data_IF_190154197125
#
_entry.id   IF_190154197125
#
_cell.length_a   1.000
_cell.length_b   1.000
_cell.length_c   1.000
_cell.angle_alpha   90.00
_cell.angle_beta   90.00
_cell.angle_gamma   90.00
#
_symmetry.space_group_name_H-M   'P 1'
#
loop_
_entity.id
_entity.type
_entity.pdbx_description
1 polymer ?
#
# COMPACT_ATOMS: atom_id res chain seq x y z
N UNK A 1 10.25 -11.94 15.80
CA UNK A 1 9.63 -11.12 15.41
C UNK A 1 8.68 -11.24 14.44
N UNK A 2 7.51 -10.42 14.05
CA UNK A 2 6.89 -10.56 12.79
C UNK A 2 7.55 -9.61 11.66
N UNK A 3 8.10 -10.32 10.25
CA UNK A 3 8.55 -9.40 9.18
C UNK A 3 7.61 -8.60 8.23
N UNK A 4 6.50 -9.21 7.76
CA UNK A 4 5.32 -8.86 7.21
C UNK A 4 4.74 -7.44 8.31
N UNK A 5 4.33 -6.64 7.49
CA UNK A 5 3.87 -5.08 8.15
C UNK A 5 2.52 -5.28 8.19
N UNK A 6 1.93 -4.86 9.06
CA UNK A 6 0.34 -4.41 9.25
C UNK A 6 -0.51 -2.60 8.83
N UNK A 7 -0.93 -2.78 7.72
CA UNK A 7 -1.61 -1.22 7.73
C UNK A 7 -2.90 -1.68 7.84
N UNK A 8 -3.47 -0.43 9.12
CA UNK A 8 -4.58 0.10 9.19
C UNK A 8 -5.39 1.14 9.35
N UNK A 9 -6.90 0.97 8.41
CA UNK A 9 -6.98 1.89 8.32
C UNK A 9 -7.78 2.57 9.39
N UNK A 10 -7.61 4.27 9.51
CA UNK A 10 -8.26 4.71 10.94
C UNK A 10 -9.70 5.40 10.85
N UNK A 11 -10.29 5.13 11.30
CA UNK A 11 -11.88 5.90 11.35
C UNK A 11 -12.33 5.76 12.59
N UNK A 12 -13.57 6.08 12.64
CA UNK A 12 -15.08 6.16 13.41
C UNK A 12 -14.43 5.42 14.66
N UNK A 13 -14.59 3.85 14.40
CA UNK A 13 -14.43 2.67 15.15
C UNK A 13 -12.94 2.89 15.85
N UNK A 14 -11.99 3.27 15.40
CA UNK A 14 -10.43 3.34 15.48
C UNK A 14 -9.75 4.32 16.09
N UNK A 15 -10.90 5.74 16.45
CA UNK A 15 -10.46 6.74 16.57
C UNK A 15 -10.03 7.32 17.86
N UNK A 16 -10.35 6.93 19.13
CA UNK A 16 -9.84 6.88 20.31
C UNK A 16 -8.53 6.21 20.87
N UNK A 17 -7.41 6.77 21.33
CA UNK A 17 -6.03 6.81 21.96
C UNK A 17 -6.30 5.58 22.56
N UNK A 18 -7.24 5.30 23.21
CA UNK A 18 -6.89 3.57 23.86
C UNK A 18 -6.93 2.72 22.52
N UNK A 19 -7.63 2.92 21.61
CA UNK A 19 -7.79 2.07 20.22
C UNK A 19 -6.37 1.67 19.91
N UNK A 20 -6.43 3.07 19.39
CA UNK A 20 -4.95 3.75 18.80
C UNK A 20 -3.91 2.62 19.50
N UNK A 21 -3.45 2.42 20.55
CA UNK A 21 -2.64 2.45 21.51
C UNK A 21 -2.60 0.50 21.47
N UNK A 22 -3.81 0.23 21.14
CA UNK A 22 -4.05 -1.26 22.00
C UNK A 22 -3.56 -1.82 19.77
N UNK A 23 -4.45 -1.09 19.36
CA UNK A 23 -3.99 -1.79 17.75
C UNK A 23 -2.42 -1.49 17.48
N UNK A 24 -1.64 -0.48 18.06
CA UNK A 24 -0.25 -0.46 17.68
C UNK A 24 0.38 -1.91 18.97
N UNK A 25 0.03 -2.17 20.06
CA UNK A 25 0.42 -3.34 20.86
C UNK A 25 0.10 -4.14 20.12
N UNK A 26 -1.15 -4.44 19.40
CA UNK A 26 -1.75 -5.84 18.63
C UNK A 26 -0.22 -5.98 17.27
N UNK A 27 0.43 -5.28 16.64
CA UNK A 27 1.10 -5.30 15.64
C UNK A 27 0.94 -3.73 14.49
N UNK A 28 -0.19 -2.94 14.37
CA UNK A 28 -0.12 -1.88 13.23
C UNK A 28 1.06 -1.44 13.71
N UNK A 29 1.58 -1.30 12.23
CA UNK A 29 2.83 -0.54 12.02
C UNK A 29 2.97 0.57 11.12
N UNK A 30 1.70 1.03 9.86
CA UNK A 30 1.23 2.09 9.47
C UNK A 30 -0.18 2.27 9.74
N UNK A 31 -0.80 3.40 9.74
CA UNK A 31 -2.15 4.32 9.79
C UNK A 31 -2.66 4.85 8.45
N UNK A 32 -3.57 3.89 8.20
CA UNK A 32 -3.73 4.82 6.40
C UNK A 32 -5.23 5.31 6.83
N UNK A 33 -5.03 6.77 6.45
CA UNK A 33 -6.15 7.65 6.32
C UNK A 33 -6.87 7.84 4.60
N UNK A 34 -7.53 7.38 4.15
CA UNK A 34 -8.52 7.17 3.20
C UNK A 34 -9.39 8.77 3.23
N UNK A 35 -8.74 9.44 2.10
CA UNK A 35 -9.45 10.64 1.76
C UNK A 35 -10.54 10.68 0.64
N UNK A 36 -10.75 9.59 0.35
CA UNK A 36 -12.21 9.33 -0.64
C UNK A 36 -12.99 9.73 0.93
N UNK A 37 -13.40 9.96 2.12
CA UNK A 37 -13.92 10.39 3.04
C UNK A 37 -13.56 10.59 3.64
N UNK A 38 -14.59 11.88 4.76
CA UNK A 38 -13.71 12.70 6.11
C UNK A 38 -13.47 13.95 5.31
N UNK A 39 -13.27 15.18 6.45
CA UNK A 39 -12.37 16.21 5.93
C UNK A 39 -10.79 16.36 6.45
N UNK A 40 -10.09 17.34 5.50
CA UNK A 40 -9.24 17.55 5.97
C UNK A 40 -8.81 18.01 7.99
N UNK A 41 -9.76 18.65 8.04
CA UNK A 41 -9.62 18.95 10.39
C UNK A 41 -9.90 17.54 10.50
N UNK A 42 -10.71 16.77 10.18
CA UNK A 42 -10.72 15.05 10.62
C UNK A 42 -9.55 13.93 10.68
N UNK A 43 -9.36 14.85 9.66
CA UNK A 43 -7.74 14.12 9.09
C UNK A 43 -6.73 14.44 9.91
N UNK A 44 -6.80 15.28 10.29
CA UNK A 44 -5.95 16.50 11.26
C UNK A 44 -5.82 15.67 12.44
N UNK A 45 -6.88 15.48 12.87
CA UNK A 45 -7.23 14.83 14.40
C UNK A 45 -6.47 13.53 14.34
N UNK A 46 -6.80 12.92 13.17
CA UNK A 46 -6.75 11.65 13.47
C UNK A 46 -4.76 11.66 13.79
N UNK A 47 -3.65 12.60 12.75
CA UNK A 47 -2.81 12.26 12.74
C UNK A 47 -2.41 12.38 13.72
N UNK A 48 -2.66 13.63 14.47
CA UNK A 48 -2.03 14.12 15.71
C UNK A 48 -2.08 13.60 16.58
N UNK A 49 -3.53 12.88 17.01
CA UNK A 49 -3.71 12.05 17.94
C UNK A 49 -3.37 10.54 17.66
N UNK A 50 -2.91 10.09 16.54
CA UNK A 50 -1.94 8.60 15.72
C UNK A 50 -0.82 9.26 16.74
N UNK A 51 0.22 10.44 16.26
CA UNK A 51 1.72 10.68 16.40
C UNK A 51 1.87 11.00 17.90
N UNK A 52 0.37 11.17 18.74
CA UNK A 52 0.67 11.53 20.40
C UNK A 52 0.86 9.94 20.80
N UNK A 53 0.11 9.20 20.43
CA UNK A 53 0.06 7.77 21.33
C UNK A 53 1.39 7.06 20.88
N UNK A 54 2.01 6.73 19.29
CA UNK A 54 3.02 6.49 18.30
C UNK A 54 4.18 6.85 19.42
N UNK A 55 4.18 8.20 19.95
CA UNK A 55 5.54 8.96 20.39
C UNK A 55 5.66 8.84 21.90
N UNK A 56 4.16 8.27 22.70
CA UNK A 56 4.63 8.00 23.77
C UNK A 56 4.71 6.25 24.14
N UNK A 57 4.56 5.92 22.87
CA UNK A 57 4.94 4.28 23.32
C UNK A 57 6.39 4.40 22.80
N UNK A 58 6.78 5.48 21.89
CA UNK A 58 8.19 5.30 21.32
C UNK A 58 8.98 4.04 20.54
N UNK A 59 7.52 3.89 19.59
CA UNK A 59 7.68 3.00 18.35
C UNK A 59 7.72 3.35 17.19
N UNK A 60 8.26 2.95 16.13
CA UNK A 60 8.11 3.39 14.87
C UNK A 60 7.19 2.96 14.37
N UNK A 61 5.94 3.84 13.99
CA UNK A 61 4.49 3.91 13.09
C UNK A 61 4.61 5.26 12.21
N UNK A 62 4.16 4.68 10.91
CA UNK A 62 4.04 5.66 9.80
C UNK A 62 2.55 5.85 9.40
N UNK A 63 2.34 7.11 8.97
CA UNK A 63 1.19 7.42 8.17
C UNK A 63 1.09 7.44 6.71
N UNK A 64 0.17 7.25 6.12
CA UNK A 64 0.16 6.94 5.13
C UNK A 64 -1.48 7.49 4.77
N UNK A 65 -1.43 8.37 3.47
CA UNK A 65 -2.50 9.02 3.19
C UNK A 65 -3.01 8.24 1.57
N UNK A 66 -4.17 8.05 1.31
CA UNK A 66 -4.55 7.49 0.36
C UNK A 66 -5.61 8.06 -0.29
N UNK A 67 -5.38 8.64 -1.39
CA UNK A 67 -5.77 9.59 -2.54
C UNK A 67 -7.24 8.79 -2.70
N UNK A 68 -8.00 9.53 -3.32
CA UNK A 68 -9.17 9.49 -4.04
C UNK A 68 -9.25 9.04 -5.21
N UNK A 69 -8.30 9.62 -5.74
CA UNK A 69 -7.75 9.38 -7.44
C UNK A 69 -8.76 9.92 -8.70
N UNK A 70 -8.59 9.76 -10.02
CA UNK A 70 -9.70 10.20 -10.96
C UNK A 70 -10.81 8.83 -11.03
N UNK A 71 -11.97 9.50 -10.64
CA UNK A 71 -13.27 8.45 -10.71
C UNK A 71 -14.22 9.19 -11.30
N UNK A 72 -14.99 8.06 -12.19
CA UNK A 72 -16.01 8.39 -12.88
C UNK A 72 -17.47 7.85 -12.16
N UNK A 73 -18.32 9.11 -11.76
CA UNK A 73 -19.30 8.62 -10.58
C UNK A 73 -20.67 8.88 -11.54
N UNK A 74 -22.25 8.46 -11.02
CA UNK A 74 -22.92 9.19 -11.93
C UNK A 74 -23.71 10.14 -10.48
N UNK A 75 -24.69 10.54 -11.00
CA UNK A 75 -25.81 11.85 -9.89
C UNK A 75 -26.27 11.44 -9.01
N UNK A 76 -27.27 12.21 -8.52
CA UNK A 76 -28.50 11.64 -7.75
C UNK A 76 -30.14 11.43 -8.37
N UNK A 77 -30.31 10.29 -7.40
CA UNK A 77 -31.78 10.04 -8.36
C UNK A 77 -32.67 10.66 -7.93
N UNK A 78 -33.61 11.04 -8.37
CA UNK A 78 -35.35 11.63 -7.77
C UNK A 78 -35.65 10.65 -6.38
N UNK A 79 -35.53 9.22 -7.07
CA UNK A 79 -35.69 8.45 -5.93
C UNK A 79 -34.66 7.58 -5.82
N UNK A 80 -33.88 7.70 -4.65
CA UNK A 80 -32.91 6.53 -4.57
C UNK A 80 -33.24 5.73 -3.57
N UNK A 81 -32.58 4.73 -4.01
CA UNK A 81 -32.31 3.69 -4.95
C UNK A 81 -33.35 3.44 -5.84
N UNK A 82 -32.53 3.15 -7.49
CA UNK A 82 -33.88 2.87 -8.44
C UNK A 82 -33.54 1.74 -8.80
N UNK A 83 -34.34 0.38 -9.33
CA UNK A 83 -33.99 -0.62 -9.28
C UNK A 83 -33.92 -0.27 -11.47
N UNK A 84 -32.78 -1.20 -11.92
CA UNK A 84 -32.69 -1.29 -12.82
C UNK A 84 -32.48 -2.99 -13.48
N UNK A 85 -33.61 -3.19 -14.53
CA UNK A 85 -34.41 -4.24 -15.17
C UNK A 85 -33.08 -4.34 -16.00
N UNK A 86 -32.91 -5.90 -16.24
CA UNK A 86 -31.86 -7.02 -17.27
C UNK A 86 -33.06 -6.57 -18.66
N UNK A 87 -32.42 -6.23 -19.39
CA UNK A 87 -32.92 -5.75 -20.92
C UNK A 87 -33.98 -4.89 -21.09
N UNK A 88 -33.68 -3.54 -19.89
CA UNK A 88 -34.09 -2.35 -20.37
C UNK A 88 -33.08 -1.08 -20.79
N UNK A 89 -33.39 -0.30 -21.22
CA UNK A 89 -32.80 0.42 -21.98
C UNK A 89 -32.07 1.69 -21.08
N UNK A 90 -31.20 2.15 -20.51
CA UNK A 90 -30.53 3.12 -19.34
C UNK A 90 -29.76 4.14 -20.12
N UNK A 91 -29.81 5.20 -20.08
CA UNK A 91 -29.22 6.56 -20.39
C UNK A 91 -27.83 6.95 -19.64
N UNK A 92 -26.60 7.47 -19.62
CA UNK A 92 -25.46 7.84 -19.19
C UNK A 92 -25.45 9.35 -19.84
N UNK A 93 -25.98 10.13 -19.05
CA UNK A 93 -25.44 11.62 -20.05
C UNK A 93 -24.92 12.78 -18.97
N UNK A 94 -24.18 13.70 -19.83
CA UNK A 94 -23.32 15.18 -19.28
C UNK A 94 -24.33 16.11 -18.73
N UNK A 95 -25.71 16.02 -19.18
CA UNK A 95 -26.74 16.57 -19.29
C UNK A 95 -26.97 17.00 -17.54
N UNK A 96 -27.08 18.16 -17.02
CA UNK A 96 -27.45 18.27 -15.53
C UNK A 96 -29.19 18.14 -15.48
N UNK A 97 -29.07 16.75 -15.24
CA UNK A 97 -30.78 16.41 -15.16
C UNK A 97 -30.77 15.88 -13.53
N UNK A 98 -31.56 15.10 -12.56
CA UNK A 98 -31.86 14.43 -11.60
C UNK A 98 -32.37 13.13 -11.92
N UNK A 99 -31.41 11.95 -11.69
CA UNK A 99 -31.70 10.86 -12.16
C UNK A 99 -33.03 10.17 -11.63
N UNK A 100 -33.58 9.25 -12.84
CA UNK A 100 -34.34 8.12 -13.18
C UNK A 100 -34.66 7.32 -13.02
N UNK A 101 -34.85 5.96 -13.52
CA UNK A 101 -34.89 4.32 -13.84
C UNK A 101 -34.78 4.83 -15.43
N UNK A 102 -34.89 5.76 -15.84
CA UNK A 102 -34.63 5.63 -17.40
C UNK A 102 -33.16 6.48 -17.70
N UNK A 103 -32.34 7.38 -17.04
CA UNK A 103 -31.68 8.42 -17.19
C UNK A 103 -30.80 8.74 -16.17
N UNK A 104 -29.56 9.19 -15.77
CA UNK A 104 -28.80 9.91 -15.05
C UNK A 104 -27.58 10.58 -15.27
N UNK A 105 -27.53 11.62 -14.61
CA UNK A 105 -26.00 12.35 -15.06
C UNK A 105 -24.74 11.49 -14.62
N UNK A 106 -23.68 11.76 -15.55
CA UNK A 106 -22.44 11.57 -15.43
C UNK A 106 -21.59 12.57 -15.04
N UNK A 107 -20.90 12.64 -13.75
CA UNK A 107 -19.88 13.90 -13.75
C UNK A 107 -18.87 14.10 -14.08
N UNK A 108 -18.39 13.24 -15.34
CA UNK A 108 -17.29 13.58 -16.21
C UNK A 108 -17.55 14.03 -17.60
N UNK A 109 -17.24 15.33 -17.78
CA UNK A 109 -17.92 15.99 -19.19
C UNK A 109 -17.84 16.10 -20.29
N UNK A 110 -16.40 15.05 -20.42
CA UNK A 110 -16.29 14.59 -21.97
C UNK A 110 -16.81 13.12 -22.02
N UNK A 111 -17.60 12.75 -21.13
CA UNK A 111 -17.70 11.16 -21.24
C UNK A 111 -18.63 10.50 -22.44
N UNK A 112 -19.64 11.60 -23.04
CA UNK A 112 -20.68 10.75 -24.37
C UNK A 112 -18.98 10.97 -24.97
N UNK A 113 -18.16 12.17 -25.41
CA UNK A 113 -17.46 12.12 -25.91
C UNK A 113 -16.33 10.89 -26.45
N UNK A 114 -16.13 10.98 -25.18
CA UNK A 114 -15.19 9.94 -25.58
C UNK A 114 -15.35 8.17 -25.91
N UNK A 115 -16.92 7.90 -24.62
CA UNK A 115 -16.85 6.33 -24.64
C UNK A 115 -17.79 6.06 -26.04
N UNK A 116 -17.08 4.81 -26.74
CA UNK A 116 -17.19 4.29 -27.64
C UNK A 116 -18.86 3.09 -27.85
N UNK A 117 -19.77 3.10 -29.18
CA UNK A 117 -20.32 1.79 -28.87
C UNK A 117 -20.06 0.37 -28.70
N UNK A 118 -20.49 -0.26 -28.38
CA UNK A 118 -20.17 -1.79 -28.41
C UNK A 118 -19.46 -2.01 -26.40
N UNK A 119 -18.80 -0.64 -26.00
CA UNK A 119 -18.34 -1.06 -24.97
C UNK A 119 -19.07 -1.64 -23.54
N UNK A 120 -18.83 -2.11 -22.82
CA UNK A 120 -19.42 -2.91 -21.37
C UNK A 120 -19.19 -1.65 -20.49
N UNK A 121 -20.22 -0.88 -19.63
CA UNK A 121 -19.67 -0.43 -18.69
C UNK A 121 -20.31 -1.19 -17.05
N UNK A 122 -19.42 -0.59 -16.33
CA UNK A 122 -20.02 -1.75 -14.82
C UNK A 122 -19.97 -0.34 -14.01
N UNK A 123 -21.34 -0.35 -13.42
CA UNK A 123 -21.96 0.16 -12.18
C UNK A 123 -21.91 -0.06 -11.02
N UNK A 124 -21.42 0.67 -9.90
CA UNK A 124 -21.31 0.48 -8.67
C UNK A 124 -21.00 -0.73 -8.07
N UNK A 125 -19.15 -0.73 -8.75
CA UNK A 125 -18.43 -1.91 -8.67
C UNK A 125 -18.41 -2.70 -9.22
N UNK A 126 -19.35 -3.00 -10.48
CA UNK A 126 -19.95 -4.09 -11.16
C UNK A 126 -20.70 -4.81 -10.91
N UNK A 127 -21.29 -4.65 -9.75
CA UNK A 127 -22.71 -5.14 -9.73
C UNK A 127 -23.83 -4.72 -10.57
N UNK A 128 -23.48 -3.79 -11.76
CA UNK A 128 -24.98 -3.69 -12.87
C UNK A 128 -23.58 -3.89 -14.19
N UNK A 129 -24.09 -4.76 -15.02
CA UNK A 129 -23.32 -4.33 -16.32
C UNK A 129 -24.29 -3.49 -17.65
N UNK A 130 -23.90 -2.60 -18.01
CA UNK A 130 -24.37 -1.91 -18.51
C UNK A 130 -23.65 -2.04 -20.17
N UNK A 131 -24.34 -2.22 -21.38
CA UNK A 131 -23.45 -2.41 -22.63
C UNK A 131 -23.92 -0.80 -23.53
N UNK A 132 -23.00 -0.89 -23.95
CA UNK A 132 -23.12 0.81 -24.99
C UNK A 132 -23.84 0.24 -26.38
N UNK A 133 -25.32 1.41 -26.64
CA UNK A 133 -26.38 0.77 -27.80
C UNK A 133 -25.57 1.72 -28.72
N UNK A 134 -25.75 2.91 -28.39
CA UNK A 134 -25.25 4.52 -29.17
C UNK A 134 -25.21 5.32 -28.38
N UNK A 135 -24.83 6.10 -29.43
CA UNK A 135 -24.18 8.19 -28.22
C UNK A 135 -25.24 9.38 -29.32
N UNK A 136 -25.01 10.36 -28.52
CA UNK A 136 -25.53 11.44 -28.92
C UNK A 136 -23.95 12.17 -28.38
N UNK A 137 -24.60 13.94 -28.87
CA UNK A 137 -23.17 14.42 -28.14
C UNK A 137 -23.24 14.40 -26.39
N UNK A 138 -24.22 14.36 -26.17
CA UNK A 138 -24.61 14.39 -24.38
C UNK A 138 -24.67 13.22 -23.78
N UNK A 139 -25.65 12.09 -24.61
CA UNK A 139 -26.39 11.04 -24.36
C UNK A 139 -25.23 9.74 -24.54
N UNK A 140 -25.10 8.74 -23.59
CA UNK A 140 -24.95 7.37 -23.86
C UNK A 140 -26.07 6.52 -23.85
N UNK A 141 -26.32 5.85 -24.58
CA UNK A 141 -28.00 4.97 -24.37
C UNK A 141 -27.20 3.49 -24.23
N UNK A 142 -27.49 2.83 -23.22
CA UNK A 142 -26.93 1.63 -22.89
C UNK A 142 -28.43 0.71 -22.60
N UNK A 143 -27.94 -0.41 -23.36
CA UNK A 143 -28.92 -1.81 -22.51
C UNK A 143 -28.04 -2.21 -21.65
N UNK A 144 -29.52 -2.47 -20.58
CA UNK A 144 -28.61 -3.44 -18.97
C UNK A 144 -28.57 -5.08 -19.27
N UNK A 145 -27.61 -5.30 -18.90
CA UNK A 145 -26.96 -6.71 -19.34
C UNK A 145 -27.68 -7.49 -17.99
N UNK A 146 -26.84 -6.83 -17.16
CA UNK A 146 -27.44 -7.26 -15.69
C UNK A 146 -27.50 -6.27 -14.78
N UNK A 147 -29.02 -6.21 -14.27
CA UNK A 147 -29.58 -5.28 -13.61
C UNK A 147 -29.84 -5.32 -12.09
N UNK A 148 -30.12 -4.59 -11.30
CA UNK A 148 -30.11 -4.58 -9.55
C UNK A 148 -30.80 -2.91 -9.17
N UNK A 149 -30.06 -2.83 -8.04
CA UNK A 149 -30.05 -1.65 -7.34
C UNK A 149 -29.18 -1.03 -7.21
N UNK A 150 -29.45 0.51 -7.54
CA UNK A 150 -28.49 1.83 -8.39
C UNK A 150 -28.85 3.02 -7.04
N UNK A 151 -28.21 3.00 -6.19
CA UNK A 151 -28.05 4.37 -5.45
C UNK A 151 -27.26 5.59 -5.80
N UNK A 152 -27.30 6.53 -5.55
CA UNK A 152 -27.12 7.92 -5.65
C UNK A 152 -24.98 7.77 -6.05
N UNK A 153 -24.55 8.94 -6.88
CA UNK A 153 -22.97 9.15 -6.66
C UNK A 153 -22.23 6.87 -6.70
N UNK A 154 -22.40 6.43 -7.34
CA UNK A 154 -21.85 5.24 -7.62
C UNK A 154 -21.00 5.36 -8.57
N UNK A 155 -19.66 4.37 -8.68
CA UNK A 155 -18.81 4.51 -9.72
C UNK A 155 -19.19 4.32 -11.13
N UNK A 156 -18.75 4.67 -12.45
CA UNK A 156 -18.47 3.85 -13.23
C UNK A 156 -17.25 3.31 -14.16
N UNK A 157 -17.32 2.25 -14.13
CA UNK A 157 -15.85 1.58 -14.63
C UNK A 157 -16.00 1.10 -16.08
N UNK A 158 -15.19 1.11 -17.11
CA UNK A 158 -15.11 1.08 -18.32
C UNK A 158 -13.93 0.17 -18.31
N UNK A 159 -13.72 -1.33 -18.60
CA UNK A 159 -12.71 -2.25 -18.78
C UNK A 159 -12.50 -2.03 -19.96
N UNK A 160 -11.09 -2.36 -19.83
CA UNK A 160 -10.23 -2.33 -21.59
C UNK A 160 -10.54 -0.74 -22.25
N UNK A 161 -10.65 0.00 -21.33
CA UNK A 161 -11.30 1.24 -22.11
C UNK A 161 -9.85 2.84 -21.55
N UNK A 162 -9.55 3.27 -22.07
CA UNK A 162 -8.37 3.99 -21.71
C UNK A 162 -9.42 5.66 -21.72
N UNK A 163 -9.30 6.09 -20.42
CA UNK A 163 -10.54 7.80 -20.28
C UNK A 163 -9.46 8.56 -20.27
N UNK A 164 -9.29 9.58 -20.76
CA UNK A 164 -8.23 10.97 -21.23
C UNK A 164 -8.68 11.90 -20.40
N UNK A 165 -8.95 11.38 -18.60
CA UNK A 165 -9.15 12.04 -17.34
C UNK A 165 -7.43 12.81 -16.64
N UNK A 166 -7.62 13.67 -16.23
CA UNK A 166 -6.32 13.99 -16.01
C UNK A 166 -5.84 13.55 -14.30
N UNK A 167 -5.01 12.79 -14.25
CA UNK A 167 -4.88 11.78 -13.16
C UNK A 167 -4.81 12.60 -11.60
N UNK A 168 -4.63 13.91 -11.60
CA UNK A 168 -4.53 14.68 -10.24
C UNK A 168 -5.96 15.42 -10.19
N UNK A 169 -6.40 14.73 -9.88
CA UNK A 169 -7.88 15.76 -9.73
C UNK A 169 -7.96 17.11 -8.89
N UNK A 170 -8.29 18.48 -8.82
CA UNK A 170 -8.42 19.59 -7.76
C UNK A 170 -8.36 18.90 -6.47
N UNK A 171 -9.52 17.95 -6.14
CA UNK A 171 -9.43 17.36 -4.90
C UNK A 171 -8.25 16.94 -4.47
N UNK A 172 -7.69 15.83 -5.30
CA UNK A 172 -6.44 14.93 -4.68
C UNK A 172 -5.42 16.30 -4.58
N UNK A 173 -5.13 17.78 -5.25
CA UNK A 173 -4.02 18.60 -5.40
C UNK A 173 -4.17 19.11 -3.85
N UNK A 174 -5.41 19.17 -3.17
CA UNK A 174 -5.71 19.54 -2.07
C UNK A 174 -5.72 18.72 -1.17
N UNK A 175 -5.75 17.89 -1.38
CA UNK A 175 -5.37 16.31 -0.61
C UNK A 175 -3.78 16.18 0.00
N UNK A 176 -3.27 16.41 -1.13
CA UNK A 176 -1.27 16.02 -1.15
C UNK A 176 -0.96 17.49 -0.69
N UNK A 177 -1.36 18.75 -0.95
CA UNK A 177 -1.06 19.61 -0.14
C UNK A 177 -1.20 19.96 1.14
N UNK A 178 -2.29 19.27 1.70
CA UNK A 178 -2.31 18.81 2.96
C UNK A 178 -1.72 17.71 3.61
N UNK A 179 -1.38 17.13 2.89
CA UNK A 179 -0.29 15.88 3.22
C UNK A 179 0.82 16.49 3.39
N UNK A 180 1.35 17.11 2.27
CA UNK A 180 2.69 17.99 2.15
C UNK A 180 3.02 18.48 4.03
N UNK A 181 1.45 19.55 4.27
CA UNK A 181 1.93 20.25 5.27
C UNK A 181 1.53 19.31 6.57
N UNK A 182 1.27 18.33 6.47
CA UNK A 182 1.01 17.38 7.99
C UNK A 182 2.67 16.34 7.91
N UNK A 183 3.16 16.28 7.00
CA UNK A 183 4.46 15.54 6.73
C UNK A 183 3.74 13.90 6.65
N UNK A 184 2.70 13.57 6.40
CA UNK A 184 2.61 12.05 6.22
C UNK A 184 4.16 11.43 5.57
N UNK A 185 4.18 10.30 5.47
CA UNK A 185 5.37 9.42 5.61
C UNK A 185 5.34 9.08 4.24
N UNK A 186 3.40 8.54 3.47
CA UNK A 186 3.55 7.47 2.77
C UNK A 186 2.60 8.34 1.62
N UNK A 187 2.48 8.15 0.42
CA UNK A 187 1.04 8.40 0.20
C UNK A 187 0.83 7.26 -0.95
N UNK A 188 -0.28 6.61 -1.24
CA UNK A 188 -1.14 5.93 -2.00
C UNK A 188 -1.81 6.37 -2.81
N UNK A 189 -1.84 6.57 -4.05
CA UNK A 189 -1.98 7.06 -5.01
C UNK A 189 -3.31 6.15 -5.88
N UNK A 190 -4.40 6.53 -6.35
CA UNK A 190 -5.48 5.86 -6.60
C UNK A 190 -5.05 5.66 -7.97
N UNK A 191 -5.49 4.45 -8.77
CA UNK A 191 -5.90 4.28 -10.32
C UNK A 191 -5.03 4.80 -11.29
N UNK A 192 -3.39 4.09 -10.53
CA UNK A 192 -2.19 4.85 -11.48
C UNK A 192 -2.50 3.63 -12.46
N UNK A 193 -2.29 4.25 -13.78
CA UNK A 193 -2.17 3.23 -15.05
C UNK A 193 -0.84 3.78 -15.70
N UNK A 194 0.04 4.38 -15.98
CA UNK A 194 1.39 4.89 -16.28
C UNK A 194 2.32 5.66 -15.64
N UNK A 195 3.48 5.20 -15.69
CA UNK A 195 4.72 5.97 -15.84
C UNK A 195 4.07 7.49 -15.19
N UNK A 196 3.96 8.56 -16.18
CA UNK A 196 3.61 9.36 -16.23
C UNK A 196 2.36 9.98 -15.12
N UNK A 197 2.03 9.04 -14.92
CA UNK A 197 0.93 9.92 -13.56
C UNK A 197 2.02 9.02 -11.78
N UNK A 198 2.95 8.62 -12.13
CA UNK A 198 3.99 8.73 -10.91
C UNK A 198 4.66 9.88 -11.33
N UNK A 199 5.44 9.90 -12.20
CA UNK A 199 5.95 11.27 -12.33
C UNK A 199 5.60 12.09 -12.18
N UNK A 200 3.95 12.85 -13.25
CA UNK A 200 3.08 14.03 -12.68
C UNK A 200 2.99 13.97 -10.82
N UNK A 201 2.69 13.27 -10.09
CA UNK A 201 2.39 12.90 -8.83
C UNK A 201 4.15 13.25 -8.39
N UNK A 202 5.35 12.47 -8.24
CA UNK A 202 6.64 12.89 -7.70
C UNK A 202 6.80 14.53 -8.08
N UNK A 203 6.54 15.17 -9.54
CA UNK A 203 6.86 16.29 -9.76
C UNK A 203 5.94 17.13 -8.68
N UNK A 204 4.81 16.89 -8.40
CA UNK A 204 4.00 17.66 -7.71
C UNK A 204 4.46 17.87 -6.46
N UNK A 205 4.82 17.10 -5.65
CA UNK A 205 5.08 16.23 -4.16
C UNK A 205 6.57 17.39 -4.34
N UNK A 206 7.42 17.33 -4.70
CA UNK A 206 8.59 17.77 -4.85
C UNK A 206 9.04 19.59 -5.05
N UNK A 207 7.74 19.88 -6.07
CA UNK A 207 7.64 21.29 -6.17
C UNK A 207 6.81 21.88 -4.80
N UNK A 208 6.29 21.30 -4.45
CA UNK A 208 5.59 21.22 -3.03
C UNK A 208 5.94 21.54 -1.94
N UNK A 209 7.33 21.01 -1.80
CA UNK A 209 8.30 20.43 -0.78
C UNK A 209 8.08 19.14 0.09
N UNK A 210 7.57 18.10 -0.35
CA UNK A 210 6.76 16.91 -0.19
C UNK A 210 7.66 15.43 -0.86
N UNK A 211 9.55 16.20 -0.88
CA UNK A 211 10.35 15.25 -1.29
C UNK A 211 10.80 13.94 -0.89
N UNK A 212 10.69 13.88 0.87
CA UNK A 212 10.59 12.91 1.33
C UNK A 212 9.74 11.90 1.91
N UNK A 213 8.24 12.18 1.19
CA UNK A 213 6.86 11.45 0.82
C UNK A 213 7.37 10.07 0.04
N UNK A 214 7.02 8.65 0.51
CA UNK A 214 7.08 7.87 -0.85
C UNK A 214 5.72 7.59 -1.49
N UNK A 215 5.72 7.33 -2.27
CA UNK A 215 4.60 6.66 -3.46
C UNK A 215 4.46 5.87 -3.64
N UNK A 216 3.58 5.24 -2.80
CA UNK A 216 2.46 4.05 -3.47
C UNK A 216 1.87 3.86 -4.11
N UNK A 217 2.18 3.21 -5.79
CA UNK A 217 0.85 2.91 -6.71
C UNK A 217 0.02 2.34 -6.86
N UNK A 218 -1.14 2.41 -6.71
CA UNK A 218 -2.27 1.68 -6.20
C UNK A 218 -2.57 1.14 -7.55
N UNK A 219 -2.45 -0.12 -8.06
CA UNK A 219 -2.72 -1.03 -9.44
C UNK A 219 -4.09 -1.49 -9.08
N UNK A 220 -5.19 -1.00 -10.02
CA UNK A 220 -6.55 -1.51 -9.40
C UNK A 220 -7.39 -1.43 -10.42
N UNK A 221 -6.66 -1.42 -12.33
CA UNK A 221 -7.44 -1.51 -13.73
C UNK A 221 -6.47 -2.28 -14.56
N UNK A 222 -7.09 -2.49 -15.95
CA UNK A 222 -6.15 -3.38 -17.01
C UNK A 222 -4.87 -2.63 -17.21
N UNK A 223 -4.99 -1.38 -17.63
CA UNK A 223 -3.89 -0.55 -18.16
C UNK A 223 -2.37 -0.22 -16.61
N UNK A 224 -2.75 -0.27 -15.81
CA UNK A 224 -1.77 -0.50 -14.42
C UNK A 224 -1.25 -1.55 -14.46
N UNK A 225 -1.94 -2.70 -14.67
CA UNK A 225 -1.18 -4.50 -14.81
C UNK A 225 -0.67 -4.36 -15.59
N UNK A 226 -0.70 -3.82 -17.42
CA UNK A 226 -0.22 -3.95 -18.55
C UNK A 226 0.97 -3.12 -18.34
N UNK A 227 1.03 -1.82 -17.99
CA UNK A 227 2.14 -1.35 -17.87
C UNK A 227 3.10 -1.28 -16.46
N UNK A 228 2.53 -2.20 -15.87
CA UNK A 228 2.98 -2.17 -14.23
C UNK A 228 4.38 -2.12 -14.44
N UNK A 229 5.59 -2.75 -15.10
CA UNK A 229 7.06 -2.50 -15.22
C UNK A 229 7.84 -1.41 -15.14
N UNK A 230 6.53 -0.26 -15.84
CA UNK A 230 7.29 0.96 -15.99
C UNK A 230 6.73 2.19 -14.66
N UNK A 231 5.16 1.18 -13.98
CA UNK A 231 5.13 2.04 -12.85
C UNK A 231 5.86 1.67 -12.11
N UNK A 232 6.54 0.41 -11.50
CA UNK A 232 7.01 -0.56 -10.52
C UNK A 232 8.24 0.69 -10.46
N UNK A 233 8.74 0.55 -12.27
CA UNK A 233 10.30 1.79 -11.98
C UNK A 233 10.58 3.32 -11.19
N UNK A 234 9.15 3.58 -11.21
CA UNK A 234 8.85 5.10 -10.81
C UNK A 234 8.40 5.43 -9.77
N UNK A 235 7.72 4.14 -8.94
CA UNK A 235 7.17 4.38 -8.03
C UNK A 235 7.63 4.02 -6.44
N UNK A 236 7.70 4.74 -5.27
CA UNK A 236 8.48 3.81 -4.27
C UNK A 236 7.84 2.39 -3.52
N UNK A 237 6.66 1.89 -4.05
CA UNK A 237 5.78 0.85 -3.88
C UNK A 237 4.96 0.54 -4.34
N UNK A 238 4.49 -0.51 -4.17
CA UNK A 238 2.68 -0.81 -4.94
C UNK A 238 2.19 -1.39 -4.03
N UNK A 239 0.67 -1.26 -4.23
CA UNK A 239 -0.34 -1.37 -3.49
C UNK A 239 -0.86 -2.12 -4.76
N UNK A 240 -1.32 -3.91 -4.69
CA UNK A 240 -2.20 -4.35 -5.06
C UNK A 240 -3.60 -4.49 -4.70
N UNK A 241 -4.97 -3.51 -5.27
CA UNK A 241 -5.81 -3.27 -4.47
C UNK A 241 -7.18 -4.14 -5.31
N UNK A 242 -6.96 -5.23 -4.80
CA UNK A 242 -7.68 -6.15 -5.42
C UNK A 242 -9.28 -6.31 -5.38
N UNK A 243 -9.95 -5.14 -4.19
CA UNK A 243 -11.40 -4.80 -4.77
C UNK A 243 -11.63 -4.30 -5.91
N UNK A 244 -11.02 -2.92 -5.47
CA UNK A 244 -10.91 -2.31 -7.25
C UNK A 244 -10.57 -2.54 -8.31
N UNK A 245 -9.34 -4.01 -8.76
CA UNK A 245 -8.80 -4.47 -9.52
C UNK A 245 -9.99 -5.86 -10.15
N UNK A 246 -10.61 -6.31 -8.86
CA UNK A 246 -11.31 -7.27 -9.24
C UNK A 246 -12.94 -7.07 -10.19
N UNK A 247 -12.93 -5.63 -10.06
CA UNK A 247 -14.19 -4.48 -10.87
C UNK A 247 -13.84 -4.65 -12.34
N UNK A 248 -12.68 -4.65 -12.31
CA UNK A 248 -12.02 -4.01 -14.24
C UNK A 248 -11.63 -5.37 -14.49
N UNK A 249 -10.88 -6.21 -13.73
CA UNK A 249 -10.56 -7.20 -14.88
C UNK A 249 -10.90 -8.49 -14.53
N UNK A 250 -10.92 -9.45 -15.10
CA UNK A 250 -11.73 -11.22 -14.62
C UNK A 250 -11.44 -11.28 -13.47
N UNK A 251 -11.87 -11.61 -12.99
CA UNK A 251 -12.04 -12.39 -11.54
C UNK A 251 -10.89 -13.50 -11.23
N UNK A 252 -11.21 -14.11 -12.46
CA UNK A 252 -9.98 -15.61 -12.04
C UNK A 252 -8.40 -15.29 -13.14
N UNK A 253 -8.14 -14.20 -13.10
CA UNK A 253 -6.64 -14.04 -13.69
C UNK A 253 -6.41 -13.18 -12.45
N UNK A 254 -7.09 -12.68 -11.31
CA UNK A 254 -7.03 -11.72 -10.10
C UNK A 254 -5.42 -12.53 -9.74
N UNK A 255 -5.36 -13.86 -8.91
CA UNK A 255 -5.01 -14.45 -8.06
C UNK A 255 -3.06 -14.24 -8.75
N UNK A 256 -3.28 -14.94 -10.41
CA UNK A 256 -2.15 -14.64 -10.86
C UNK A 256 -0.96 -13.69 -11.05
N UNK A 257 -1.91 -12.36 -11.37
CA UNK A 257 -1.70 -10.84 -11.77
C UNK A 257 -1.42 -10.56 -9.93
N UNK A 258 -1.92 -10.73 -9.03
CA UNK A 258 -1.09 -10.72 -7.34
C UNK A 258 0.20 -11.56 -7.24
N UNK A 259 0.32 -12.23 -7.61
CA UNK A 259 1.44 -13.06 -8.01
C UNK A 259 2.58 -11.98 -8.21
N UNK A 260 2.04 -12.01 -9.61
CA UNK A 260 3.59 -11.87 -10.46
C UNK A 260 3.72 -10.17 -9.68
N UNK A 261 2.80 -9.45 -9.66
CA UNK A 261 3.19 -7.93 -9.27
C UNK A 261 3.89 -7.93 -7.61
N UNK A 262 3.33 -8.71 -7.13
CA UNK A 262 4.88 -9.16 -5.47
C UNK A 262 5.87 -9.65 -5.71
N UNK A 263 5.91 -10.55 -6.65
CA UNK A 263 7.02 -11.38 -6.81
C UNK A 263 8.13 -9.88 -7.36
N UNK A 264 7.90 -9.67 -8.56
CA UNK A 264 8.44 -7.72 -9.63
C UNK A 264 8.75 -6.98 -8.65
N UNK A 265 7.68 -6.40 -7.82
CA UNK A 265 8.07 -5.64 -6.45
C UNK A 265 9.03 -5.99 -5.67
N UNK A 266 9.50 -7.00 -4.92
CA UNK A 266 10.46 -7.42 -4.19
C UNK A 266 11.98 -8.05 -4.86
N UNK A 267 11.98 -8.16 -5.89
CA UNK A 267 12.63 -8.18 -6.96
C UNK A 267 13.68 -7.12 -7.08
N UNK A 268 12.72 -5.88 -7.12
CA UNK A 268 13.50 -4.45 -7.42
C UNK A 268 13.32 -3.99 -6.45
N UNK A 269 13.68 -4.85 -4.81
CA UNK A 269 13.45 -4.20 -3.57
C UNK A 269 12.64 -3.24 -2.89
N UNK A 270 11.61 -2.94 -3.69
CA UNK A 270 10.17 -2.06 -3.62
C UNK A 270 9.13 -2.72 -2.28
N UNK A 271 9.01 -1.91 -2.11
CA UNK A 271 7.56 -2.61 -0.79
C UNK A 271 6.29 -2.90 -1.81
N UNK A 272 5.84 -3.96 -1.46
CA UNK A 272 4.43 -4.14 -1.78
C UNK A 272 3.43 -4.44 -0.85
N UNK A 273 2.10 -3.65 -0.98
CA UNK A 273 0.87 -4.18 0.02
C UNK A 273 -0.16 -5.00 -0.57
N UNK A 274 -0.57 -5.97 -0.27
CA UNK A 274 -1.77 -6.86 -0.34
C UNK A 274 -2.73 -5.90 0.37
N UNK A 275 -3.69 -5.66 -0.55
CA UNK A 275 -4.83 -4.76 0.30
C UNK A 275 -6.69 -5.41 0.00
N UNK A 276 -7.35 -4.82 0.58
CA UNK A 276 -8.59 -5.04 0.16
C UNK A 276 -9.43 -5.89 0.65
N UNK A 277 -10.49 -6.72 1.35
CA UNK A 277 -10.78 -8.06 1.27
C UNK A 277 -9.88 -9.15 1.77
N UNK A 278 -9.54 -8.47 3.33
CA UNK A 278 -8.54 -9.26 3.67
C UNK A 278 -8.62 -10.00 4.79
N UNK A 279 -9.83 -9.40 5.66
CA UNK A 279 -10.58 -10.27 6.53
C UNK A 279 -12.17 -9.19 6.67
N UNK A 280 -12.62 -9.46 6.05
CA UNK A 280 -13.84 -8.54 5.89
C UNK A 280 -14.86 -8.81 7.07
N UNK A 281 -14.84 -9.72 6.68
CA UNK A 281 -16.35 -10.64 7.60
C UNK A 281 -15.82 -10.35 9.21
N UNK A 282 -14.99 -9.82 9.17
CA UNK A 282 -14.23 -9.37 10.76
C UNK A 282 -15.13 -7.82 10.90
N UNK A 283 -15.60 -7.44 9.77
CA UNK A 283 -16.37 -5.65 10.15
C UNK A 283 -17.08 -6.05 11.51
N UNK A 284 -17.93 -7.55 11.11
CA UNK A 284 -18.89 -7.74 11.91
C UNK A 284 -18.84 -8.83 12.95
N UNK A 285 -17.66 -9.70 12.53
CA UNK A 285 -18.31 -10.86 13.08
C UNK A 285 -16.52 -10.90 13.96
N UNK A 286 -16.37 -12.31 14.91
CA UNK A 286 -15.61 -11.86 15.77
C UNK A 286 -14.03 -12.97 15.64
N UNK A 287 -14.84 -13.61 14.41
CA UNK A 287 -13.48 -14.59 13.64
C UNK A 287 -13.68 -14.65 12.03
N UNK A 288 -12.50 -14.40 11.58
CA UNK A 288 -12.59 -14.48 10.31
C UNK A 288 -12.64 -16.23 9.60
N UNK A 289 -12.97 -15.86 7.90
CA UNK A 289 -13.63 -17.23 7.25
C UNK A 289 -12.59 -17.89 7.17
N UNK A 290 -12.53 -19.44 6.98
CA UNK A 290 -11.31 -20.10 6.48
C UNK A 290 -10.84 -19.91 5.22
N UNK A 291 -11.39 -19.51 4.05
CA UNK A 291 -11.03 -18.44 3.14
C UNK A 291 -10.29 -17.48 3.04
N UNK A 292 -10.43 -16.10 3.87
CA UNK A 292 -9.82 -14.89 4.90
C UNK A 292 -8.48 -15.19 5.02
N UNK A 293 -8.64 -16.33 6.22
CA UNK A 293 -7.03 -17.04 6.71
C UNK A 293 -6.29 -17.56 5.54
N UNK A 294 -6.94 -18.26 4.40
CA UNK A 294 -6.05 -18.68 3.29
C UNK A 294 -5.75 -17.84 2.36
N UNK A 295 -6.53 -16.89 2.19
CA UNK A 295 -6.13 -15.49 1.42
C UNK A 295 -5.00 -14.86 2.11
N UNK A 296 -5.10 -14.25 3.16
CA UNK A 296 -3.49 -13.53 3.65
C UNK A 296 -2.27 -14.58 4.05
N UNK A 297 -2.93 -15.61 4.34
CA UNK A 297 -1.31 -16.90 3.90
C UNK A 297 -0.98 -16.89 2.60
N UNK A 298 -1.80 -17.13 2.02
CA UNK A 298 -0.71 -16.71 0.38
C UNK A 298 -0.49 -15.75 0.10
N UNK A 299 -1.01 -14.26 0.13
CA UNK A 299 -0.22 -12.91 0.30
C UNK A 299 1.60 -13.12 0.91
N UNK A 300 1.05 -13.96 2.46
CA UNK A 300 2.63 -14.10 3.25
C UNK A 300 3.35 -14.95 2.12
N UNK A 301 2.94 -15.85 1.64
CA UNK A 301 3.67 -17.22 0.93
C UNK A 301 4.02 -16.06 -0.56
N UNK A 302 3.51 -15.24 -1.32
CA UNK A 302 3.69 -14.73 -2.47
C UNK A 302 4.79 -13.62 -1.33
N UNK A 303 5.04 -13.38 -0.64
CA UNK A 303 6.69 -12.13 -0.24
C UNK A 303 6.30 -10.76 -0.10
N UNK A 304 4.54 -10.98 0.45
CA UNK A 304 3.81 -9.57 0.17
C UNK A 304 4.81 -8.51 1.14
N UNK A 305 5.01 -7.52 1.34
CA UNK A 305 5.70 -6.40 2.58
C UNK A 305 4.98 -6.24 3.49
N UNK A 306 3.32 -6.06 3.23
CA UNK A 306 3.01 -5.85 3.79
C UNK A 306 1.52 -6.47 3.61
N UNK A 307 -0.06 -6.31 5.06
CA UNK A 307 -1.31 -6.43 4.38
C UNK A 307 -2.16 -5.77 5.19
N UNK A 308 -2.72 -5.44 4.56
CA UNK A 308 -3.93 -3.93 4.84
C UNK A 308 -5.13 -4.34 5.09
N UNK A 309 -5.80 -3.78 6.36
CA UNK A 309 -7.21 -3.79 6.94
C UNK A 309 -8.05 -2.37 6.73
N UNK A 310 -9.38 -2.35 6.14
CA UNK A 310 -9.63 -1.40 5.04
C UNK A 310 -10.87 -0.91 6.59
N UNK A 311 -12.02 -1.65 6.09
CA UNK A 311 -13.08 -1.21 6.91
C UNK A 311 -13.10 -2.37 8.21
N UNK A 312 -12.59 -3.22 8.61
CA UNK A 312 -12.51 -3.92 9.69
C UNK A 312 -11.82 -3.28 10.87
N UNK A 313 -11.54 -1.90 10.87
CA UNK A 313 -10.20 -0.98 11.31
C UNK A 313 -11.01 -0.10 11.44
N UNK A 314 -11.41 0.66 10.20
CA UNK A 314 -11.98 1.77 9.67
C UNK A 314 -12.96 2.03 10.87
N UNK A 315 -14.43 0.76 10.89
CA UNK A 315 -15.69 0.85 11.35
C UNK A 315 -16.12 -0.02 11.88
N UNK A 316 -15.55 -1.38 11.73
CA UNK A 316 -15.71 -2.91 12.34
C UNK A 316 -15.91 -2.47 13.94
N UNK A 317 -15.86 -3.33 14.33
CA UNK A 317 -16.81 -3.98 15.73
C UNK A 317 -15.35 -3.61 16.65
N UNK A 318 -14.63 -3.97 16.45
CA UNK A 318 -13.53 -4.43 17.45
C UNK A 318 -12.57 -4.55 16.56
N UNK A 319 -11.64 -2.98 16.27
CA UNK A 319 -10.32 -2.81 15.55
C UNK A 319 -9.27 -3.73 16.25
N UNK A 320 -8.91 -3.68 17.30
CA UNK A 320 -7.89 -3.90 18.08
C UNK A 320 -8.32 -5.70 17.97
N UNK A 321 -8.85 -6.55 17.91
CA UNK A 321 -9.31 -7.70 17.91
C UNK A 321 -8.59 -8.17 16.60
N UNK A 322 -9.44 -7.21 15.38
CA UNK A 322 -8.87 -7.75 13.80
C UNK A 322 -7.59 -7.35 13.80
N UNK A 323 -6.82 -6.47 14.34
CA UNK A 323 -5.32 -6.68 14.35
C UNK A 323 -4.74 -7.52 14.48
N UNK A 324 -5.09 -7.79 15.89
CA UNK A 324 -4.76 -8.87 16.62
C UNK A 324 -4.71 -10.45 15.82
N UNK A 325 -5.89 -10.45 15.36
CA UNK A 325 -6.18 -11.55 14.72
C UNK A 325 -4.86 -11.95 13.22
N UNK A 326 -4.80 -10.66 12.34
CA UNK A 326 -4.30 -10.62 11.49
C UNK A 326 -2.52 -10.76 11.48
N UNK A 327 -2.38 -10.29 12.75
CA UNK A 327 -1.10 -10.34 13.51
C UNK A 327 -0.43 -12.22 13.66
N UNK A 328 -1.61 -12.55 14.27
CA UNK A 328 -1.64 -14.08 14.49
C UNK A 328 -1.39 -14.74 13.17
N UNK A 329 -2.32 -14.54 11.96
CA UNK A 329 -2.11 -15.22 10.49
C UNK A 329 -1.05 -15.50 10.22
N UNK A 330 -0.62 -13.88 10.10
CA UNK A 330 0.95 -13.63 9.48
C UNK A 330 1.83 -14.25 9.97
N UNK A 331 1.99 -14.36 11.24
CA UNK A 331 3.12 -14.92 12.06
C UNK A 331 3.47 -16.34 12.04
N UNK A 332 2.25 -17.15 11.95
CA UNK A 332 1.98 -18.40 11.57
C UNK A 332 2.66 -18.74 9.99
N UNK A 333 1.95 -18.15 9.34
CA UNK A 333 2.48 -17.73 7.46
C UNK A 333 3.56 -17.68 7.55
N UNK A 334 4.22 -16.85 7.96
CA UNK A 334 5.64 -16.68 8.40
C UNK A 334 6.67 -17.92 8.65
N UNK A 335 6.13 -18.37 9.53
CA UNK A 335 6.57 -19.77 10.18
C UNK A 335 6.83 -20.71 8.86
N UNK A 336 5.43 -21.22 8.43
CA UNK A 336 5.37 -22.00 7.32
C UNK A 336 5.87 -21.52 6.17
N UNK A 337 6.26 -20.57 6.18
CA UNK A 337 7.15 -19.72 4.46
C UNK A 337 8.34 -20.15 4.65
N UNK A 338 8.80 -20.31 5.56
CA UNK A 338 10.52 -20.56 5.94
C UNK A 338 10.63 -21.86 6.00
N UNK A 339 9.68 -22.91 6.70
CA UNK A 339 9.81 -24.30 6.74
C UNK A 339 9.35 -24.95 5.53
N UNK A 340 8.97 -24.29 4.64
CA UNK A 340 8.17 -24.30 3.15
C UNK A 340 9.61 -24.25 1.94
N UNK A 341 10.50 -23.27 2.69
CA UNK A 341 11.33 -22.41 1.86
C UNK A 341 10.83 -21.79 0.71
N UNK A 342 9.70 -21.17 0.89
CA UNK A 342 9.12 -20.44 0.21
C UNK A 342 9.52 -19.06 -0.53
N UNK A 343 10.83 -19.09 -0.02
CA UNK A 343 11.77 -17.60 -0.10
C UNK A 343 13.18 -18.10 -1.15
N UNK A 344 13.11 -19.63 -0.68
CA UNK A 344 14.48 -20.17 -1.95
C UNK A 344 14.27 -20.30 -3.52
N UNK A 345 15.21 -19.83 -3.85
CA UNK A 345 15.10 -20.27 -5.65
C UNK A 345 14.35 -19.53 -5.94
N UNK A 346 14.35 -17.71 -5.53
CA UNK A 346 14.20 -16.66 -6.57
C UNK A 346 15.46 -16.26 -7.03
N UNK A 347 15.20 -16.56 -8.50
CA UNK A 347 16.09 -15.52 -9.38
C UNK A 347 15.83 -13.64 -8.99
N UNK A 348 17.01 -13.26 -8.40
CA UNK A 348 16.69 -11.88 -8.45
C UNK A 348 17.74 -11.40 -9.86
N UNK A 349 17.04 -9.96 -10.12
CA UNK A 349 17.39 -9.38 -11.23
C UNK A 349 18.95 -8.98 -10.75
N UNK A 350 20.19 -9.59 -11.25
CA UNK A 350 21.69 -8.79 -11.00
C UNK A 350 21.79 -8.10 -11.75
N UNK A 351 21.28 -6.58 -11.70
CA UNK A 351 21.70 -5.67 -11.86
C UNK A 351 23.33 -5.31 -11.41
N UNK A 352 24.31 -5.72 -12.95
CA UNK A 352 25.91 -5.68 -12.12
C UNK A 352 26.14 -4.42 -12.13
N UNK A 353 25.48 -3.41 -11.69
CA UNK A 353 25.98 -1.56 -11.78
C UNK A 353 25.27 -1.49 -10.12
N UNK A 354 24.54 -2.71 -9.54
CA UNK A 354 24.10 -1.83 -8.23
C UNK A 354 24.71 -2.63 -7.44
N UNK A 355 25.89 -2.12 -6.90
CA UNK A 355 27.08 -2.72 -5.70
C UNK A 355 26.09 -2.74 -4.38
N UNK A 356 25.00 -1.74 -3.90
CA UNK A 356 24.29 -2.27 -2.87
C UNK A 356 23.61 -3.60 -2.69
N UNK A 357 23.43 -3.92 -3.61
CA UNK A 357 22.34 -5.51 -4.32
C UNK A 357 23.15 -6.51 -3.90
N UNK A 358 24.26 -6.20 -4.58
CA UNK A 358 25.33 -7.37 -4.22
C UNK A 358 25.87 -7.35 -3.04
N UNK A 359 26.40 -6.81 -2.11
CA UNK A 359 26.72 -6.42 -0.57
C UNK A 359 25.31 -7.13 0.46
N UNK A 360 24.40 -6.38 -0.13
CA UNK A 360 23.02 -7.17 0.46
C UNK A 360 22.74 -8.90 0.48
N UNK A 361 23.03 -8.85 -0.88
CA UNK A 361 23.04 -10.55 -1.11
C UNK A 361 24.10 -11.63 0.09
N UNK A 362 25.34 -11.06 -0.33
CA UNK A 362 27.02 -11.51 0.42
C UNK A 362 26.25 -11.20 2.03
N UNK A 363 25.52 -10.48 2.26
CA UNK A 363 25.52 -10.27 3.63
C UNK A 363 24.21 -11.18 4.50
N UNK A 364 23.46 -11.40 3.24
CA UNK A 364 22.51 -12.33 3.43
C UNK A 364 22.69 -13.74 3.47
N UNK A 365 23.72 -14.19 2.49
CA UNK A 365 24.40 -15.34 2.79
C UNK A 365 24.98 -15.65 3.93
N UNK A 366 25.50 -14.95 4.37
CA UNK A 366 26.76 -14.60 5.37
C UNK A 366 25.93 -15.02 6.82
N UNK A 367 25.19 -14.38 7.16
CA UNK A 367 24.05 -14.12 8.30
C UNK A 367 23.31 -15.76 8.16
N UNK A 368 22.28 -16.30 7.45
CA UNK A 368 22.31 -17.63 6.97
C UNK A 368 23.50 -18.52 7.34
N UNK A 369 24.98 -18.50 6.93
CA UNK A 369 25.50 -19.63 7.25
C UNK A 369 26.42 -19.85 8.80
N UNK A 370 26.86 -18.31 8.99
CA UNK A 370 26.95 -18.09 10.81
C UNK A 370 26.00 -18.23 11.64
N UNK A 371 24.88 -18.30 11.50
CA UNK A 371 23.47 -18.39 11.88
C UNK A 371 23.49 -17.32 13.13
N UNK A 372 23.71 -15.71 12.33
CA UNK A 372 23.65 -14.37 12.86
C UNK A 372 22.14 -14.48 13.61
N UNK A 373 22.72 -13.92 14.39
CA UNK A 373 20.80 -13.17 15.58
C UNK A 373 20.42 -11.94 14.91
N UNK A 374 20.89 -11.13 14.03
CA UNK A 374 20.43 -10.30 13.16
C UNK A 374 21.11 -9.92 11.87
N UNK A 375 21.26 -9.28 10.94
CA UNK A 375 21.45 -8.29 10.03
C UNK A 375 21.16 -6.58 10.38
N UNK A 376 21.94 -6.14 10.93
CA UNK A 376 21.95 -4.61 11.28
C UNK A 376 22.78 -4.17 10.00
N UNK A 377 21.76 -2.77 9.64
CA UNK A 377 21.71 -2.18 8.54
C UNK A 377 21.72 -0.50 9.07
N UNK A 378 22.75 0.17 8.56
CA UNK A 378 23.16 1.19 8.85
C UNK A 378 22.91 2.44 7.65
N UNK A 379 21.92 3.11 7.79
CA UNK A 379 21.19 4.02 6.75
C UNK A 379 20.51 5.46 7.14
N UNK A 380 20.71 6.45 5.53
CA UNK A 380 19.81 7.67 6.42
C UNK A 380 18.72 7.48 5.54
N UNK A 381 18.42 7.05 4.26
CA UNK A 381 17.74 6.98 3.30
C UNK A 381 16.25 5.44 3.58
N UNK A 382 17.09 4.90 4.36
CA UNK A 382 16.45 3.58 4.07
C UNK A 382 16.56 2.65 3.23
N UNK A 383 17.78 3.16 2.21
CA UNK A 383 18.06 2.06 1.27
C UNK A 383 18.28 0.73 1.11
N UNK A 384 19.47 1.10 2.03
CA UNK A 384 20.35 -0.37 2.53
C UNK A 384 19.87 -1.45 3.12
N UNK A 385 17.88 -0.62 3.77
CA UNK A 385 17.74 -1.81 4.53
C UNK A 385 16.24 -2.40 3.85
N UNK A 386 16.70 -1.70 3.06
CA UNK A 386 15.24 -2.08 1.71
C UNK A 386 16.03 -3.03 1.04
N UNK A 387 16.91 -2.88 0.56
CA UNK A 387 18.03 -3.93 -0.47
C UNK A 387 18.12 -4.87 0.74
N UNK A 388 18.18 -5.37 1.90
CA UNK A 388 18.77 -6.16 2.73
C UNK A 388 17.03 -7.23 2.64
N UNK A 389 15.96 -6.47 2.95
CA UNK A 389 14.51 -6.88 3.17
C UNK A 389 14.45 -7.91 1.61
N UNK A 390 15.00 -7.27 0.67
CA UNK A 390 14.55 -7.97 -0.87
C UNK A 390 15.20 -9.51 -0.86
N UNK A 391 16.04 -9.94 -0.05
CA UNK A 391 16.56 -10.97 0.21
C UNK A 391 15.83 -11.94 1.28
N UNK A 392 14.79 -11.76 1.65
CA UNK A 392 13.73 -12.11 2.87
C UNK A 392 14.67 -12.68 3.59
N UNK A 393 15.75 -12.65 4.40
CA UNK A 393 15.87 -13.23 5.59
C UNK A 393 15.17 -13.80 6.79
N UNK A 394 15.83 -14.94 7.27
CA UNK A 394 14.91 -15.44 8.22
C UNK A 394 15.42 -14.62 9.42
N UNK A 395 16.43 -13.63 9.49
CA UNK A 395 17.00 -12.97 10.59
C UNK A 395 16.44 -11.37 10.58
N UNK A 396 15.99 -10.78 12.04
CA UNK A 396 15.49 -9.50 11.62
C UNK A 396 17.26 -8.70 10.64
N UNK A 397 16.23 -7.82 10.41
CA UNK A 397 16.79 -6.35 9.72
C UNK A 397 16.50 -5.31 10.76
N UNK A 398 17.60 -4.87 11.62
CA UNK A 398 17.49 -4.11 12.07
C UNK A 398 18.27 -2.40 11.46
N UNK A 399 17.19 -1.90 11.15
CA UNK A 399 16.92 -0.51 10.52
C UNK A 399 17.37 0.87 11.20
N UNK A 400 19.19 0.94 11.40
CA UNK A 400 19.50 1.75 12.34
C UNK A 400 19.68 3.07 11.37
N UNK A 401 19.04 4.40 11.83
CA UNK A 401 18.74 5.39 11.25
C UNK A 401 18.78 6.94 11.90
N UNK A 402 19.62 8.02 11.71
CA UNK A 402 19.41 9.32 12.48
C UNK A 402 18.33 9.85 11.83
N UNK A 403 18.06 9.49 11.04
CA UNK A 403 16.43 10.51 10.27
C UNK A 403 15.12 9.95 10.94
N UNK A 404 14.36 10.98 11.57
CA UNK A 404 13.22 10.63 12.31
C UNK A 404 12.12 10.13 11.13
N UNK A 405 12.06 10.46 9.95
CA UNK A 405 11.21 10.73 8.83
C UNK A 405 11.71 9.05 8.38
N UNK A 406 13.07 8.28 8.06
CA UNK A 406 13.38 7.53 7.50
C UNK A 406 12.76 6.22 8.45
N UNK A 407 13.10 5.91 9.88
CA UNK A 407 12.55 5.59 11.26
C UNK A 407 10.99 5.05 10.78
N UNK A 408 10.22 6.10 11.02
CA UNK A 408 8.98 5.52 11.03
C UNK A 408 8.69 5.05 9.40
N UNK A 409 9.03 5.43 8.03
CA UNK A 409 8.83 4.91 6.89
C UNK A 409 9.73 3.32 6.85
N UNK A 410 10.35 3.31 7.05
CA UNK A 410 11.27 1.79 7.48
C UNK A 410 10.01 0.77 8.09
N UNK A 411 8.57 1.45 9.13
CA UNK A 411 7.87 0.65 9.27
C UNK A 411 6.66 -0.19 8.83
N UNK A 412 7.36 0.00 7.24
CA UNK A 412 6.80 -0.76 5.87
C UNK A 412 7.68 -1.88 5.12
N UNK A 413 8.79 -1.47 5.71
CA UNK A 413 9.99 -2.11 5.24
C UNK A 413 9.63 -3.93 5.59
N UNK A 414 9.54 -4.87 5.43
CA UNK A 414 9.30 -6.45 5.02
C UNK A 414 10.84 -6.91 6.31
N UNK A 415 10.75 -7.29 6.98
CA UNK A 415 10.98 -7.72 7.98
C UNK A 415 12.58 -6.86 8.57
N UNK A 416 11.99 -5.66 8.77
CA UNK A 416 12.63 -4.05 9.44
C UNK A 416 12.40 -4.23 10.28
N UNK A 417 13.16 -3.57 11.98
CA UNK A 417 12.93 -3.19 12.83
C UNK A 417 13.54 -1.95 13.10
N UNK A 418 12.97 -0.80 13.07
CA UNK A 418 13.66 0.22 12.66
C UNK A 418 14.45 0.72 14.55
N UNK A 419 15.37 1.40 14.27
CA UNK A 419 16.01 2.11 15.29
C UNK A 419 16.43 3.55 14.98
N UNK A 420 16.32 4.33 16.30
CA UNK A 420 17.03 5.66 15.92
C UNK A 420 18.37 5.44 16.57
N UNK A 421 19.28 5.51 15.37
CA UNK A 421 21.08 5.98 16.00
C UNK A 421 21.57 7.67 15.24
N UNK A 422 22.75 7.78 16.12
CA UNK A 422 23.16 8.93 16.05
C UNK A 422 23.95 8.51 15.29
N UNK A 423 24.10 10.30 14.29
CA UNK A 423 25.24 9.89 13.26
C UNK A 423 26.99 10.25 13.56
N UNK A 424 27.95 8.96 13.36
CA UNK A 424 28.86 9.25 14.04
C UNK A 424 30.25 9.61 12.90
N UNK A 425 31.17 10.09 13.57
CA UNK A 425 32.22 10.17 12.58
C UNK A 425 33.06 9.73 12.12
N UNK A 426 33.43 8.37 12.39
CA UNK A 426 34.12 6.96 11.99
C UNK A 426 33.16 6.08 11.83
N UNK A 427 33.47 5.13 10.64
CA UNK A 427 32.88 3.83 10.52
C UNK A 427 32.52 2.92 11.50
N UNK A 428 33.61 2.69 12.72
CA UNK A 428 34.03 2.22 13.64
C UNK A 428 32.71 2.44 14.74
N UNK A 429 33.32 4.10 14.89
CA UNK A 429 32.00 3.87 15.72
C UNK A 429 30.57 4.39 15.57
N UNK A 430 30.23 3.94 14.17
CA UNK A 430 28.88 4.20 13.30
C UNK A 430 28.44 2.65 13.98
N UNK A 431 29.44 1.76 13.40
CA UNK A 431 29.06 0.37 13.39
C UNK A 431 28.48 -0.15 14.80
N UNK A 432 29.56 0.12 15.67
CA UNK A 432 29.79 -0.09 17.52
C UNK A 432 28.02 0.57 17.58
N UNK A 433 27.73 1.76 17.53
CA UNK A 433 26.81 2.58 17.82
C UNK A 433 25.21 1.92 17.50
N UNK A 434 25.36 1.46 16.23
CA UNK A 434 24.57 0.65 15.75
C UNK A 434 23.91 -0.68 16.07
N UNK A 435 25.23 -1.35 16.55
CA UNK A 435 25.04 -2.72 17.38
C UNK A 435 24.24 -2.13 19.06
N UNK A 436 24.93 -1.26 19.69
CA UNK A 436 24.11 -1.09 20.73
C UNK A 436 22.87 -0.13 20.91
N UNK A 437 22.45 0.20 19.65
CA UNK A 437 20.83 0.68 19.28
C UNK A 437 20.17 -0.37 19.05
N UNK A 438 20.57 -1.69 18.07
CA UNK A 438 19.74 -3.27 18.35
C UNK A 438 19.86 -4.04 19.94
N UNK A 439 20.94 -3.44 20.62
CA UNK A 439 20.87 -4.11 22.35
C UNK A 439 19.46 -3.34 23.07
N UNK A 440 19.33 -1.68 22.97
CA UNK A 440 17.83 -1.39 23.65
C UNK A 440 16.76 -1.63 23.29
N UNK A 441 16.57 -2.57 22.15
CA UNK A 441 15.22 -2.96 21.40
C UNK A 441 15.23 -4.25 21.83
N UNK A 442 16.09 -4.52 22.28
CA UNK A 442 16.61 -6.29 22.49
C UNK A 442 16.83 -7.26 21.50
N UNK A 443 17.03 -6.82 20.52
CA UNK A 443 17.05 -7.97 19.39
C UNK A 443 18.25 -8.55 19.21
N UNK A 444 19.11 -7.78 20.15
CA UNK A 444 20.68 -8.20 20.21
C UNK A 444 21.19 -8.59 21.59
N UNK A 445 21.66 -9.42 22.48
CA UNK A 445 22.50 -9.16 23.45
C UNK A 445 23.81 -9.83 23.41
N UNK A 446 25.16 -9.83 24.44
CA UNK A 446 26.05 -9.68 24.31
C UNK A 446 26.29 -11.26 24.33
N UNK A 447 27.28 -11.33 22.82
CA UNK A 447 27.79 -12.41 22.79
C UNK A 447 26.96 -13.22 21.76
N UNK A 448 26.08 -12.19 21.26
CA UNK A 448 25.34 -12.98 19.68
C UNK A 448 26.66 -12.52 18.87
N UNK A 449 26.26 -13.25 17.42
CA UNK A 449 26.53 -12.91 16.34
C UNK A 449 26.23 -11.80 15.58
N UNK A 450 26.31 -10.60 14.95
CA UNK A 450 25.72 -9.76 13.77
C UNK A 450 26.66 -9.24 12.71
N UNK A 451 25.37 -9.24 11.43
CA UNK A 451 26.08 -8.94 10.29
C UNK A 451 25.91 -7.23 9.56
N UNK A 452 26.94 -6.75 9.97
CA UNK A 452 26.58 -5.34 9.65
C UNK A 452 26.69 -5.24 7.85
N UNK A 453 25.82 -4.18 7.85
CA UNK A 453 25.78 -3.72 6.23
C UNK A 453 26.19 -2.65 6.54
N UNK A 454 26.93 -1.33 6.03
CA UNK A 454 26.92 -0.16 6.12
C UNK A 454 27.59 0.80 5.07
N UNK A 455 27.44 1.98 4.40
CA UNK A 455 27.61 2.68 3.60
C UNK A 455 28.80 3.62 3.89
N UNK A 456 29.74 3.77 3.46
CA UNK A 456 31.09 4.34 3.71
C UNK A 456 31.14 5.36 2.79
N UNK A 457 31.29 6.90 2.24
CA UNK A 457 31.58 7.58 3.64
C UNK A 457 30.39 7.40 4.23
N UNK A 458 30.69 8.08 5.09
CA UNK A 458 29.32 7.63 6.50
C UNK A 458 28.35 8.89 6.71
N UNK A 459 28.35 9.62 5.88
CA UNK A 459 27.49 11.13 5.72
C UNK A 459 27.01 11.15 4.17
N UNK A 460 27.28 10.08 3.39
CA UNK A 460 26.42 9.93 1.82
C UNK A 460 25.58 8.51 1.55
N UNK A 461 24.76 9.25 1.53
CA UNK A 461 23.04 8.73 1.12
C UNK A 461 23.73 7.97 0.05
N UNK A 462 23.15 6.12 -0.10
CA UNK A 462 22.67 5.83 -1.68
C UNK A 462 24.22 4.74 -2.08
N UNK A 463 24.96 5.40 -0.87
CA UNK A 463 26.52 3.92 -1.16
C UNK A 463 26.65 2.79 -0.42
N UNK A 464 25.49 1.67 -0.36
CA UNK A 464 25.79 0.67 -0.14
C UNK A 464 27.23 -0.13 -0.08
N UNK A 465 28.26 -0.15 0.43
CA UNK A 465 29.20 -1.03 0.45
C UNK A 465 30.02 -1.58 1.26
N UNK A 466 30.03 -2.04 2.36
CA UNK A 466 30.49 -2.40 3.57
C UNK A 466 29.69 -3.89 3.89
N UNK A 467 29.90 -4.76 4.20
CA UNK A 467 29.70 -5.86 5.38
C UNK A 467 30.91 -6.70 6.69
N UNK A 468 30.26 -6.20 7.34
CA UNK A 468 31.48 -6.59 8.46
C UNK A 468 30.42 -7.75 9.63
N UNK A 469 31.27 -8.33 10.08
CA UNK A 469 30.45 -9.69 11.03
C UNK A 469 31.30 -9.23 12.37
N UNK A 470 30.17 -9.34 13.48
CA UNK A 470 30.88 -8.63 14.60
C UNK A 470 29.85 -9.62 15.81
N UNK A 471 31.16 -9.45 16.63
CA UNK A 471 30.02 -10.46 17.96
C UNK A 471 29.88 -8.86 18.93
N UNK A 472 29.00 -9.01 19.66
CA UNK A 472 27.71 -8.18 20.29
C UNK A 472 27.96 -7.75 21.78
#
# INVERSE_FOLDING_TARGET
MRHTKIICTLGPASSSEKEIEKMLKNGMNVARLNFSHGTHESHKETIERFRKVRDEMGIAAAVLLDTKGPEIRIGEFENSPVILKTGDDFTLTIRDVVGTNSVVHVDYKHFAEEIKEGLKLLLDDGKITLKVLRKTKTDVVCKVVEGGELANRKSINIPYFHMNMPYISEQDKEDLLFGIKMDVDFIAASFVRSKDDVIKLRNFLDFHGGHSIKIIAKIENNEGVENFDEILKHSDGIMVARGDMGVEVEFERLPGIQKVMIKKCYQSGKMVITATQMLESMVSSPTPTRAEISDVANAVFDGTSAVMLSAETAMGVNPARVVKVMAKIVQQAEADAFAMNAYQGYDYEIDTDDIANAICDAAHTTAKDIKAKAIITVTKSGHTARRASKFRPFEPIVGATPDVKTFHQLSLSWGVVPVLALSQETSDALIQHAVDCAKTINVVKKGDIVVVIAGIPVNIAGMTNLIKVTTV
#
